data_IF_876412241541
#
_entry.id   IF_876412241541
#
_cell.length_a   1.000
_cell.length_b   1.000
_cell.length_c   1.000
_cell.angle_alpha   90.00
_cell.angle_beta   90.00
_cell.angle_gamma   90.00
#
_symmetry.space_group_name_H-M   'P 1'
#
loop_
_entity.id
_entity.type
_entity.pdbx_description
1 polymer ?
#
# COMPACT_ATOMS: atom_id res chain seq x y z
N UNK A 1 26.96 20.73 24.25
CA UNK A 1 26.19 20.19 24.51
C UNK A 1 25.12 20.08 23.13
N UNK A 2 25.31 19.00 22.43
CA UNK A 2 25.02 18.54 21.46
C UNK A 2 23.50 18.89 21.13
N UNK A 3 22.98 19.81 19.75
CA UNK A 3 21.74 19.75 19.33
C UNK A 3 21.37 18.64 18.17
N UNK A 4 20.43 17.53 18.68
CA UNK A 4 19.87 16.59 18.36
C UNK A 4 19.26 17.19 16.75
N UNK A 5 19.91 17.58 15.80
CA UNK A 5 18.88 17.67 14.87
C UNK A 5 18.27 16.59 14.34
N UNK A 6 16.89 16.88 14.87
CA UNK A 6 15.66 15.88 14.12
C UNK A 6 15.93 16.06 12.98
N UNK A 7 16.61 15.17 11.90
CA UNK A 7 15.97 14.95 11.02
C UNK A 7 14.82 14.38 10.31
N UNK A 8 14.01 15.31 9.88
CA UNK A 8 12.86 14.97 9.20
C UNK A 8 13.09 13.70 8.32
N UNK A 9 12.46 12.35 9.37
CA UNK A 9 12.53 11.14 8.42
C UNK A 9 10.98 10.99 7.14
N UNK A 10 11.41 11.06 6.38
CA UNK A 10 10.96 11.53 4.77
C UNK A 10 9.77 10.23 4.71
N UNK A 11 9.09 10.08 5.19
CA UNK A 11 8.02 9.48 4.64
C UNK A 11 7.22 9.63 3.59
N UNK A 12 7.14 8.33 2.98
CA UNK A 12 6.56 7.64 1.84
C UNK A 12 5.38 6.79 2.31
N UNK A 13 3.86 7.14 1.40
CA UNK A 13 3.29 7.27 1.49
C UNK A 13 2.13 6.08 0.69
N UNK A 14 1.99 5.14 0.99
CA UNK A 14 1.02 4.27 -0.41
C UNK A 14 -0.25 3.54 0.48
N UNK A 15 -1.23 3.64 -0.22
CA UNK A 15 -2.77 3.74 -0.37
C UNK A 15 -3.33 2.11 -0.76
N UNK A 16 -4.21 1.94 -0.34
CA UNK A 16 -4.60 0.45 -0.92
C UNK A 16 -6.42 0.86 -0.12
N UNK A 17 -7.79 0.60 -1.21
CA UNK A 17 -9.30 0.35 -0.84
C UNK A 17 -8.78 -1.47 -0.17
N UNK A 18 -9.40 -1.56 0.56
CA UNK A 18 -9.71 -2.62 1.55
C UNK A 18 -10.77 -3.16 0.56
N UNK A 19 -10.80 -4.28 0.39
CA UNK A 19 -11.98 -5.18 0.12
C UNK A 19 -13.41 -5.18 1.13
N UNK A 20 -14.99 -5.17 0.68
CA UNK A 20 -15.52 -4.66 1.79
C UNK A 20 -15.53 -5.54 2.97
N UNK A 21 -15.25 -5.69 3.63
CA UNK A 21 -14.92 -5.96 5.44
C UNK A 21 -13.56 -6.56 5.59
N UNK A 22 -12.69 -6.10 4.61
CA UNK A 22 -11.30 -6.01 4.96
C UNK A 22 -10.47 -4.98 5.84
N UNK A 23 -10.85 -3.86 5.35
CA UNK A 23 -9.88 -3.15 6.33
C UNK A 23 -9.48 -3.06 7.63
N UNK A 24 -10.77 -3.79 8.36
CA UNK A 24 -10.45 -4.05 9.44
C UNK A 24 -9.40 -4.94 10.15
N UNK A 25 -9.77 -5.85 9.42
CA UNK A 25 -8.91 -7.23 9.33
C UNK A 25 -7.37 -6.49 8.98
N UNK A 26 -7.47 -5.88 7.88
CA UNK A 26 -5.62 -5.44 7.93
C UNK A 26 -5.22 -4.54 8.41
N UNK A 27 -5.97 -3.59 9.22
CA UNK A 27 -5.76 -2.66 10.35
C UNK A 27 -4.96 -3.50 11.63
N UNK A 28 -5.93 -4.79 11.96
CA UNK A 28 -5.35 -5.02 12.92
C UNK A 28 -4.29 -6.22 12.66
N UNK A 29 -4.80 -6.74 11.93
CA UNK A 29 -3.89 -8.36 11.73
C UNK A 29 -2.73 -8.40 10.82
N UNK A 30 -2.54 -6.53 9.68
CA UNK A 30 -1.81 -6.62 8.90
C UNK A 30 -2.13 -7.82 7.44
N UNK A 31 -1.16 -7.77 6.51
CA UNK A 31 -1.04 -8.32 5.89
C UNK A 31 -0.93 -9.80 5.69
N UNK A 32 -1.31 -10.89 5.73
CA UNK A 32 -1.28 -12.16 5.75
C UNK A 32 -1.33 -13.33 4.45
N UNK A 33 -0.60 -13.79 4.07
CA UNK A 33 -0.56 -14.57 3.07
C UNK A 33 -1.79 -15.43 2.71
N UNK A 34 -2.45 -15.62 3.67
CA UNK A 34 -3.65 -16.48 3.78
C UNK A 34 -4.73 -15.82 3.02
N UNK A 35 -4.75 -14.33 3.62
CA UNK A 35 -5.71 -13.07 3.01
C UNK A 35 -5.54 -12.99 1.24
N UNK A 36 -4.72 -13.28 0.88
CA UNK A 36 -3.84 -13.06 -0.68
C UNK A 36 -4.02 -14.30 -1.24
N UNK A 37 -4.36 -15.22 -1.58
CA UNK A 37 -4.11 -16.31 -2.33
C UNK A 37 -3.18 -16.36 -3.61
N UNK A 38 -2.50 -17.58 -3.91
CA UNK A 38 -2.02 -17.71 -4.86
C UNK A 38 -1.88 -18.66 -5.56
N UNK A 39 -2.63 -18.62 -7.18
CA UNK A 39 -3.09 -19.83 -7.80
C UNK A 39 -2.73 -19.06 -8.88
N UNK A 40 -2.02 -19.25 -9.70
CA UNK A 40 -1.71 -18.64 -11.29
C UNK A 40 -2.57 -19.51 -12.27
N UNK A 41 -3.03 -19.13 -13.40
CA UNK A 41 -2.85 -17.93 -13.56
C UNK A 41 -3.82 -17.08 -12.77
N UNK A 42 -4.56 -17.23 -11.84
CA UNK A 42 -6.24 -16.64 -11.70
C UNK A 42 -5.33 -15.46 -10.86
N UNK A 43 -4.95 -15.81 -9.66
CA UNK A 43 -4.26 -14.89 -8.80
C UNK A 43 -2.78 -15.29 -8.18
N UNK A 44 -2.54 -13.80 -7.98
CA UNK A 44 -1.07 -13.74 -7.82
C UNK A 44 -0.71 -13.50 -6.58
N UNK A 45 -1.53 -13.85 -5.77
CA UNK A 45 -1.31 -13.84 -4.58
C UNK A 45 -0.43 -12.72 -4.34
N UNK A 46 -0.82 -11.40 -4.68
CA UNK A 46 -0.39 -10.07 -4.73
C UNK A 46 -1.56 -8.73 -4.01
N UNK A 47 -0.62 -8.30 -3.00
CA UNK A 47 -1.11 -7.16 -2.47
C UNK A 47 -1.26 -5.36 -3.22
N UNK A 48 -2.09 -5.25 -3.77
CA UNK A 48 -1.91 -4.02 -4.46
C UNK A 48 -2.07 -3.05 -4.08
N UNK A 49 -1.78 -1.36 -3.77
CA UNK A 49 -1.63 -0.65 -3.59
C UNK A 49 -1.37 0.83 -4.70
N UNK A 50 -1.99 1.69 -4.67
CA UNK A 50 -1.67 3.42 -5.37
C UNK A 50 -0.23 3.65 -4.92
N UNK A 51 0.46 4.12 -5.66
CA UNK A 51 1.64 4.48 -5.39
C UNK A 51 1.73 6.03 -4.85
N UNK A 52 3.04 6.23 -4.62
CA UNK A 52 3.46 7.25 -3.27
C UNK A 52 2.92 8.28 -3.75
N UNK A 53 2.29 9.53 -2.83
CA UNK A 53 1.63 10.67 -3.46
C UNK A 53 0.43 11.00 -4.38
N UNK A 54 -0.25 9.81 -4.51
CA UNK A 54 -1.07 9.86 -5.28
C UNK A 54 -2.22 8.78 -4.91
N UNK A 55 -2.82 8.94 -4.20
CA UNK A 55 -4.22 8.27 -3.85
C UNK A 55 -5.27 7.62 -4.87
N UNK A 56 -5.44 8.72 -5.89
CA UNK A 56 -6.56 8.16 -6.92
C UNK A 56 -6.68 7.12 -7.17
N UNK A 57 -6.16 5.89 -7.33
CA UNK A 57 -6.51 4.39 -7.68
C UNK A 57 -7.22 3.88 -6.43
N UNK A 58 -6.52 3.88 -4.79
CA UNK A 58 -7.25 3.82 -3.94
C UNK A 58 -8.80 3.82 -3.66
N UNK A 59 -8.97 5.47 -4.10
CA UNK A 59 -10.36 6.64 -4.28
C UNK A 59 -11.47 5.49 -5.18
N UNK A 60 -10.84 5.33 -6.42
CA UNK A 60 -11.66 4.96 -7.47
C UNK A 60 -11.96 3.44 -6.96
N UNK A 61 -11.27 2.61 -6.60
CA UNK A 61 -11.82 1.70 -5.93
C UNK A 61 -12.57 1.41 -4.86
N UNK A 62 -12.58 2.06 -4.04
CA UNK A 62 -13.31 2.18 -2.82
C UNK A 62 -14.49 2.95 -3.07
N UNK A 63 -14.69 4.15 -3.96
CA UNK A 63 -16.55 3.80 -4.81
C UNK A 63 -16.77 2.56 -4.48
N UNK A 64 -16.42 1.42 -5.21
CA UNK A 64 -16.68 0.35 -4.78
C UNK A 64 -16.78 -0.75 -3.42
N UNK A 65 -15.69 -0.70 -3.15
CA UNK A 65 -15.49 -1.40 -1.80
C UNK A 65 -16.08 -0.64 -0.22
N UNK A 66 -16.23 0.31 -0.28
CA UNK A 66 -16.87 1.37 0.83
C UNK A 66 -16.30 1.01 1.74
N UNK A 67 -14.98 0.52 2.24
CA UNK A 67 -14.44 0.40 2.99
C UNK A 67 -13.13 0.99 3.81
N UNK A 68 -13.08 2.07 3.10
CA UNK A 68 -12.00 3.06 3.93
C UNK A 68 -10.63 3.34 2.65
N UNK A 69 -9.97 4.00 2.56
CA UNK A 69 -8.65 4.02 2.32
C UNK A 69 -7.70 3.61 3.75
N UNK A 70 -6.69 2.44 3.11
CA UNK A 70 -5.97 2.11 4.82
C UNK A 70 -4.62 3.06 3.71
N UNK A 71 -4.01 3.47 4.56
CA UNK A 71 -2.33 4.15 4.49
C UNK A 71 -1.35 3.19 5.70
N UNK A 72 -0.35 3.11 4.34
CA UNK A 72 0.68 2.82 5.18
C UNK A 72 1.88 3.55 4.68
N UNK A 73 2.78 4.22 5.90
CA UNK A 73 3.71 4.94 6.36
C UNK A 73 5.20 4.23 6.59
N UNK A 74 5.83 4.76 5.26
CA UNK A 74 6.88 4.13 5.50
C UNK A 74 8.03 4.72 4.84
N UNK A 75 9.36 4.81 5.93
CA UNK A 75 10.59 5.62 5.97
C UNK A 75 10.94 5.49 4.25
N UNK A 76 11.70 6.49 3.44
CA UNK A 76 12.09 6.66 2.53
C UNK A 76 13.08 5.64 2.00
N UNK A 77 14.27 4.99 2.87
CA UNK A 77 14.71 4.15 2.56
C UNK A 77 14.15 3.10 2.56
N UNK A 78 13.47 2.96 3.50
CA UNK A 78 12.98 1.53 3.26
C UNK A 78 11.96 1.08 2.30
N UNK A 79 11.26 1.90 1.48
CA UNK A 79 10.76 2.33 0.46
C UNK A 79 11.38 2.21 -0.78
N UNK A 80 12.40 2.80 -0.91
CA UNK A 80 13.32 3.08 -2.02
C UNK A 80 14.10 1.61 -2.34
N UNK A 81 14.61 1.25 -1.14
CA UNK A 81 15.36 -0.53 -1.15
C UNK A 81 14.25 -1.99 -1.22
N UNK A 82 12.59 -1.79 -0.73
CA UNK A 82 11.83 -2.94 -1.06
C UNK A 82 10.59 -2.71 -1.83
N UNK A 83 9.89 -1.55 -2.00
CA UNK A 83 8.63 -1.05 -2.51
C UNK A 83 8.87 -0.43 -3.93
N UNK A 84 9.71 0.11 -4.23
CA UNK A 84 9.95 1.43 -5.20
C UNK A 84 10.28 0.11 -6.52
N UNK A 85 11.20 -0.79 -6.58
CA UNK A 85 11.52 -1.73 -7.48
C UNK A 85 10.16 -2.55 -7.98
N UNK A 86 9.33 -2.19 -7.11
CA UNK A 86 7.91 -2.61 -7.52
C UNK A 86 6.65 -1.92 -8.34
N UNK A 87 7.18 -0.25 -8.18
CA UNK A 87 6.69 0.13 -9.23
C UNK A 87 5.99 -0.27 -10.40
N UNK A 88 5.13 0.09 -10.97
CA UNK A 88 4.63 0.02 -12.51
C UNK A 88 3.36 1.46 -12.99
N UNK A 89 3.63 1.74 -14.04
CA UNK A 89 2.40 2.14 -14.40
C UNK A 89 1.32 1.51 -14.15
N UNK A 90 0.28 2.43 -13.65
CA UNK A 90 -1.37 1.70 -13.75
C UNK A 90 -1.77 2.34 -14.90
N UNK A 91 -1.96 1.76 -15.91
CA UNK A 91 -2.95 1.70 -17.41
C UNK A 91 -4.01 1.20 -17.58
N UNK A 92 -4.54 2.67 -16.93
CA UNK A 92 -5.92 2.89 -17.18
C UNK A 92 -5.96 3.57 -18.99
N UNK A 93 -7.00 3.45 -20.00
CA UNK A 93 -6.95 4.16 -20.93
C UNK A 93 -7.68 5.25 -20.57
N UNK A 94 -7.23 6.12 -19.67
CA UNK A 94 -7.57 7.19 -19.25
C UNK A 94 -6.95 8.38 -19.02
N UNK A 95 -5.50 8.22 -19.73
CA UNK A 95 -4.62 9.24 -20.00
C UNK A 95 -3.82 9.48 -18.84
N UNK A 96 -4.05 8.91 -17.44
CA UNK A 96 -3.44 9.51 -16.62
C UNK A 96 -2.25 8.87 -16.23
N UNK A 97 -1.47 9.49 -15.58
CA UNK A 97 -0.18 9.27 -15.46
C UNK A 97 -0.16 8.38 -13.71
N UNK A 98 -0.57 7.54 -13.50
CA UNK A 98 -1.01 6.87 -12.00
C UNK A 98 0.29 6.00 -11.85
N UNK A 99 0.79 5.69 -10.64
CA UNK A 99 1.49 4.47 -10.24
C UNK A 99 0.95 3.63 -9.40
N UNK A 100 0.95 2.26 -9.05
CA UNK A 100 0.27 1.23 -8.32
C UNK A 100 1.82 0.58 -7.85
N UNK A 101 1.26 0.04 -6.67
CA UNK A 101 2.66 -0.60 -6.01
C UNK A 101 2.36 -2.40 -6.14
N UNK A 102 3.12 -2.96 -6.59
CA UNK A 102 2.26 -4.74 -6.11
C UNK A 102 3.51 -5.25 -5.11
N UNK A 103 2.83 -5.45 -4.14
CA UNK A 103 3.82 -6.13 -3.03
C UNK A 103 3.07 -7.85 -3.06
N UNK A 104 4.14 -8.42 -4.03
CA UNK A 104 4.51 -10.43 -3.07
C UNK A 104 4.19 -10.58 -1.76
N UNK A 105 3.65 -11.69 -1.47
CA UNK A 105 3.27 -11.92 -0.04
C UNK A 105 5.00 -12.51 0.24
N UNK A 106 5.54 -12.61 0.22
CA UNK A 106 7.38 -12.42 0.33
C UNK A 106 7.45 -11.36 1.19
N UNK A 107 6.99 -10.41 0.87
CA UNK A 107 7.28 -8.76 1.42
C UNK A 107 6.28 -8.06 2.39
N UNK A 108 5.66 -9.17 2.39
CA UNK A 108 4.07 -8.57 3.81
C UNK A 108 5.18 -8.90 5.55
N UNK A 109 6.03 -9.69 6.02
CA UNK A 109 6.59 -9.30 6.60
C UNK A 109 7.83 -8.12 7.26
N UNK A 110 7.89 -7.58 6.21
CA UNK A 110 8.42 -6.00 5.69
C UNK A 110 7.14 -5.46 5.85
N UNK A 111 6.19 -5.28 5.41
CA UNK A 111 5.28 -4.32 5.01
C UNK A 111 4.55 -4.58 6.19
N UNK A 112 4.46 -5.18 6.82
CA UNK A 112 3.67 -5.30 8.46
C UNK A 112 4.38 -4.08 9.51
N UNK A 113 6.10 -4.02 9.35
CA UNK A 113 6.69 -3.19 10.27
C UNK A 113 5.98 -1.68 10.25
N UNK A 114 5.46 -1.32 9.17
CA UNK A 114 5.35 0.43 9.23
C UNK A 114 3.93 0.50 9.17
N UNK A 115 4.03 1.68 10.11
CA UNK A 115 2.47 1.88 10.84
C UNK A 115 1.61 2.29 9.62
N UNK A 116 0.04 2.02 10.11
CA UNK A 116 -1.01 2.20 9.24
C UNK A 116 -2.09 2.29 9.91
N UNK A 117 -2.96 3.08 8.94
CA UNK A 117 -4.00 3.87 9.15
C UNK A 117 -5.18 3.86 8.60
N UNK A 118 -6.74 3.19 8.78
CA UNK A 118 -7.44 3.33 8.18
C UNK A 118 -8.38 4.01 8.05
N UNK A 119 -8.45 5.00 7.43
CA UNK A 119 -9.72 6.42 7.10
C UNK A 119 -10.93 6.02 6.47
N UNK A 120 -11.83 6.41 6.90
CA UNK A 120 -13.30 6.36 6.50
C UNK A 120 -13.35 7.45 5.83
N UNK A 121 -13.46 8.06 4.78
CA UNK A 121 -13.40 9.00 3.95
C UNK A 121 -12.96 9.86 3.80
#
# INVERSE_FOLDING_TARGET
MQSEQLQSVQTVTIYKAPQKGKGQKLLDEGFQPVDFPYNPPYVDGSCYFAGPNDRSIAEEFNQSYQDGILEVFIDQASYDKYFKPLEFRYDEKDNCERIEVVIPQSLFPVLNQFPRVLKSR
#
